data_IF_899497971543
#
_entry.id   IF_899497971543
#
_cell.length_a   1.000
_cell.length_b   1.000
_cell.length_c   1.000
_cell.angle_alpha   90.00
_cell.angle_beta   90.00
_cell.angle_gamma   90.00
#
_symmetry.space_group_name_H-M   'P 1'
#
loop_
_entity.id
_entity.type
_entity.pdbx_description
1 polymer ?
#
# COMPACT_ATOMS: atom_id res chain seq x y z
N UNK A 1 -6.07 16.36 9.55
CA UNK A 1 -5.44 14.92 10.69
C UNK A 1 -4.06 14.37 10.02
N UNK A 2 -4.07 14.25 8.59
CA UNK A 2 -2.84 13.86 8.00
C UNK A 2 -1.21 14.73 8.13
N UNK A 3 -1.89 16.15 7.70
CA UNK A 3 -0.73 17.01 8.11
C UNK A 3 0.13 17.26 9.59
N UNK A 4 -0.36 16.82 10.85
CA UNK A 4 -0.07 17.15 11.92
C UNK A 4 1.14 15.55 11.95
N UNK A 5 1.17 14.83 11.34
CA UNK A 5 1.98 13.50 11.25
C UNK A 5 3.08 13.37 9.79
N UNK A 6 3.42 14.42 9.44
CA UNK A 6 3.98 15.07 7.97
C UNK A 6 5.34 15.13 8.10
N UNK A 7 5.89 15.49 9.43
CA UNK A 7 7.67 14.52 10.01
C UNK A 7 7.87 13.77 10.08
N UNK A 8 6.95 12.90 10.30
CA UNK A 8 7.58 10.80 9.83
C UNK A 8 7.50 10.62 8.36
N UNK A 9 6.79 11.55 7.40
CA UNK A 9 6.70 10.67 6.32
C UNK A 9 7.06 12.07 5.10
N UNK A 10 8.10 12.94 4.87
CA UNK A 10 7.69 14.34 4.23
C UNK A 10 8.10 14.46 2.71
N UNK A 11 7.94 13.33 2.11
CA UNK A 11 8.06 13.43 1.13
C UNK A 11 6.86 13.23 -0.40
N UNK A 12 6.00 12.49 0.47
CA UNK A 12 4.30 12.49 -0.02
C UNK A 12 3.52 12.36 1.02
N UNK A 13 2.45 13.00 0.56
CA UNK A 13 0.80 12.72 1.58
C UNK A 13 0.00 12.29 0.62
N UNK A 14 -0.90 11.28 1.28
CA UNK A 14 -2.35 11.04 0.06
C UNK A 14 -3.29 10.32 1.14
N UNK A 15 -4.64 10.70 0.49
CA UNK A 15 -5.92 10.78 1.28
C UNK A 15 -6.82 9.52 0.45
N UNK A 16 -7.64 8.43 1.07
CA UNK A 16 -8.67 7.84 0.48
C UNK A 16 -9.83 8.44 1.10
N UNK A 17 -10.72 8.66 0.83
CA UNK A 17 -12.08 8.37 1.24
C UNK A 17 -12.89 7.71 -0.20
N UNK A 18 -14.04 6.83 0.59
CA UNK A 18 -14.50 5.47 -0.08
C UNK A 18 -16.00 6.06 -0.65
N UNK A 19 -15.98 5.56 -1.29
CA UNK A 19 -17.62 6.06 -2.28
C UNK A 19 -18.54 7.10 -1.08
N UNK A 20 -19.12 5.65 -0.03
CA UNK A 20 -20.12 5.66 0.62
C UNK A 20 -19.54 6.57 1.92
N UNK A 21 -18.36 7.57 1.79
CA UNK A 21 -18.34 8.20 2.42
C UNK A 21 -18.49 7.69 4.39
N UNK A 22 -18.11 6.90 4.60
CA UNK A 22 -17.63 5.66 5.43
C UNK A 22 -16.58 5.62 6.50
N UNK A 23 -15.84 5.28 5.65
CA UNK A 23 -14.20 5.33 5.74
C UNK A 23 -13.21 6.15 5.26
N UNK A 24 -12.10 6.46 5.76
CA UNK A 24 -10.99 7.09 5.10
C UNK A 24 -9.77 6.31 5.74
N UNK A 25 -8.53 6.59 5.07
CA UNK A 25 -7.33 6.05 5.41
C UNK A 25 -6.35 7.69 4.67
N UNK A 26 -5.54 7.76 5.21
CA UNK A 26 -4.61 9.06 5.22
C UNK A 26 -3.05 8.37 5.35
N UNK A 27 -2.25 8.73 4.93
CA UNK A 27 -0.29 8.56 4.48
C UNK A 27 -0.20 9.53 4.74
N UNK A 28 1.09 9.83 5.38
CA UNK A 28 2.46 10.99 5.14
C UNK A 28 3.88 9.65 4.62
N UNK A 29 4.55 9.96 3.58
CA UNK A 29 5.24 9.05 3.02
C UNK A 29 7.04 9.17 3.56
N UNK A 30 7.60 8.36 3.79
CA UNK A 30 9.00 8.52 3.76
C UNK A 30 9.26 7.32 2.95
N UNK A 31 9.90 7.62 1.62
CA UNK A 31 10.50 6.96 0.51
C UNK A 31 11.52 6.32 0.87
N UNK A 32 11.55 4.90 0.75
CA UNK A 32 13.17 4.51 1.64
C UNK A 32 13.01 3.03 0.38
N UNK A 33 11.82 2.00 0.26
CA UNK A 33 11.73 1.15 -1.01
C UNK A 33 10.76 2.11 -2.20
N UNK A 34 11.39 1.50 -3.12
CA UNK A 34 10.39 2.41 -4.20
C UNK A 34 10.29 3.69 -4.13
N UNK A 35 10.83 4.60 -5.01
CA UNK A 35 11.11 6.11 -4.71
C UNK A 35 9.91 6.73 -6.11
N UNK A 36 9.61 5.93 -6.45
CA UNK A 36 8.30 6.37 -7.40
C UNK A 36 7.30 6.62 -7.10
N UNK A 37 6.61 7.34 -7.66
CA UNK A 37 4.44 7.33 -7.19
C UNK A 37 3.51 6.34 -7.54
N UNK A 38 4.86 4.73 -8.40
CA UNK A 38 4.28 3.83 -7.76
C UNK A 38 4.09 3.40 -6.75
N UNK A 39 4.57 3.79 -5.84
CA UNK A 39 4.55 3.58 -4.20
C UNK A 39 4.11 4.29 -3.57
N UNK A 40 3.21 5.10 -4.07
CA UNK A 40 2.54 6.50 -3.22
C UNK A 40 1.03 5.24 -2.46
N UNK A 41 0.79 5.90 -1.28
CA UNK A 41 -0.20 5.80 -0.53
C UNK A 41 -1.30 6.44 -0.05
N UNK A 42 -2.53 6.10 -0.14
CA UNK A 42 -2.67 4.38 0.25
C UNK A 42 -3.19 4.21 -1.12
N UNK A 43 -2.45 2.81 -0.70
CA UNK A 43 -2.42 2.12 -2.15
C UNK A 43 -3.58 1.66 -2.34
N UNK A 44 -4.26 1.09 -3.45
CA UNK A 44 -5.00 0.81 -4.17
C UNK A 44 -4.61 -1.04 -4.99
N UNK A 45 -5.41 -2.14 -4.90
CA UNK A 45 -5.40 -3.25 -5.35
C UNK A 45 -5.36 -3.17 -6.78
N UNK A 46 -4.81 -4.28 -7.44
CA UNK A 46 -4.54 -4.45 -8.65
C UNK A 46 -6.01 -4.37 -9.43
N UNK A 47 -6.78 -5.27 -8.99
CA UNK A 47 -8.55 -5.03 -8.86
C UNK A 47 -9.08 -4.00 -8.63
N UNK A 48 -8.95 -3.03 -7.58
CA UNK A 48 -9.59 -1.71 -7.65
C UNK A 48 -10.16 -2.17 -6.32
N UNK A 49 -10.41 -3.09 -6.24
CA UNK A 49 -11.29 -3.76 -4.40
C UNK A 49 -10.51 -2.91 -3.10
N UNK A 50 -9.38 -3.56 -3.00
CA UNK A 50 -8.63 -3.12 -1.71
C UNK A 50 -8.31 -2.04 -1.77
N UNK A 51 -8.23 -1.22 -0.77
CA UNK A 51 -7.14 -0.02 -0.29
C UNK A 51 -6.33 -0.39 1.06
N UNK A 52 -4.85 0.06 1.00
CA UNK A 52 -3.94 0.20 2.51
C UNK A 52 -3.36 1.28 2.79
N UNK A 53 -3.14 1.63 4.10
CA UNK A 53 -2.03 2.39 4.21
C UNK A 53 -1.43 1.68 5.18
N UNK A 54 -0.01 1.64 4.97
CA UNK A 54 1.26 0.97 5.86
C UNK A 54 2.15 1.65 6.11
N UNK A 55 2.74 1.44 7.74
CA UNK A 55 4.11 2.22 8.03
C UNK A 55 4.79 0.91 8.93
N UNK A 56 5.76 0.50 7.32
CA UNK A 56 6.78 -0.43 8.00
C UNK A 56 7.49 -0.93 7.00
N UNK A 57 8.34 -1.82 7.09
CA UNK A 57 8.76 -2.46 6.13
C UNK A 57 9.04 -4.01 5.96
N UNK A 58 8.22 -4.69 5.28
CA UNK A 58 7.96 -6.13 4.49
C UNK A 58 9.18 -6.49 4.33
N UNK A 59 10.34 -7.03 5.39
CA UNK A 59 11.77 -7.44 4.89
C UNK A 59 11.66 -8.77 3.82
N UNK A 60 10.92 -9.64 3.74
CA UNK A 60 10.91 -10.81 3.12
C UNK A 60 9.64 -10.23 1.99
N UNK A 61 9.77 -9.02 1.62
CA UNK A 61 8.77 -8.84 0.35
C UNK A 61 9.01 -9.83 -0.92
N UNK A 62 10.48 -10.07 -1.14
CA UNK A 62 10.84 -10.13 -2.39
C UNK A 62 10.56 -12.07 -2.56
N UNK A 63 10.71 -12.48 -1.78
CA UNK A 63 9.99 -13.60 -1.54
C UNK A 63 8.84 -14.01 -1.48
N UNK A 64 7.97 -13.30 -0.80
CA UNK A 64 6.90 -13.18 -0.87
C UNK A 64 6.29 -12.93 -2.49
N UNK A 65 7.04 -11.28 -2.99
CA UNK A 65 6.34 -11.14 -4.25
C UNK A 65 6.78 -12.38 -5.35
N UNK A 66 7.47 -13.49 -5.48
CA UNK A 66 7.91 -14.35 -5.92
C UNK A 66 6.99 -15.88 -5.83
N UNK A 67 6.31 -15.92 -4.50
CA UNK A 67 5.54 -17.25 -4.25
C UNK A 67 4.34 -16.23 -4.82
N UNK A 68 4.01 -15.12 -4.50
CA UNK A 68 2.59 -14.71 -5.19
C UNK A 68 2.99 -14.04 -6.72
N UNK A 69 3.53 -14.76 -7.37
CA UNK A 69 4.16 -13.53 -8.59
C UNK A 69 2.73 -13.67 -9.84
N UNK A 70 1.39 -14.65 -9.50
CA UNK A 70 0.08 -14.22 -10.34
C UNK A 70 -0.13 -12.62 -10.10
N UNK A 71 0.33 -12.21 -8.95
CA UNK A 71 -0.15 -10.92 -8.85
C UNK A 71 0.11 -10.02 -9.75
N UNK A 72 -0.91 -9.09 -10.44
CA UNK A 72 -0.70 -8.18 -11.61
C UNK A 72 0.27 -6.87 -10.68
N UNK A 73 1.46 -6.83 -10.06
CA UNK A 73 2.13 -6.20 -9.29
C UNK A 73 2.39 -4.38 -10.29
N UNK A 74 2.49 -3.44 -9.77
CA UNK A 74 2.18 -2.46 -10.06
C UNK A 74 3.11 -1.21 -9.92
N UNK A 75 3.97 -1.33 -8.12
CA UNK A 75 5.30 -1.11 -8.19
C UNK A 75 6.27 -2.04 -7.61
N UNK A 76 7.46 -1.16 -6.96
CA UNK A 76 8.50 -2.35 -6.35
C UNK A 76 8.26 -2.07 -4.99
N UNK A 77 7.34 -1.42 -4.24
CA UNK A 77 6.84 -1.48 -2.57
C UNK A 77 7.00 -2.46 -2.48
N UNK A 78 7.33 -2.89 -1.31
CA UNK A 78 7.17 -3.91 -0.30
C UNK A 78 5.70 -4.33 0.32
N UNK A 79 4.99 -3.08 0.20
CA UNK A 79 3.33 -2.74 0.90
C UNK A 79 2.73 -3.68 -0.10
N UNK A 80 2.54 -3.35 -1.50
CA UNK A 80 2.00 -3.88 -2.42
C UNK A 80 1.85 -5.37 -2.31
N UNK A 81 3.42 -6.57 -1.66
CA UNK A 81 2.75 -7.71 -1.44
C UNK A 81 1.77 -8.16 -0.29
N UNK A 82 1.33 -6.87 0.62
CA UNK A 82 -0.21 -6.93 1.52
C UNK A 82 -1.03 -7.20 0.50
N UNK A 83 -1.10 -6.41 -0.57
CA UNK A 83 -2.17 -6.58 -1.31
C UNK A 83 -2.83 -7.67 -1.84
N UNK A 84 -1.39 -8.47 -2.32
CA UNK A 84 -1.25 -9.36 -2.99
C UNK A 84 -1.99 -10.91 -2.10
N UNK A 85 -1.44 -10.54 -1.17
CA UNK A 85 -1.33 -11.68 -0.10
C UNK A 85 -2.81 -12.08 0.68
N UNK A 86 -3.02 -10.76 0.91
CA UNK A 86 -4.77 -10.62 1.18
C UNK A 86 -5.76 -11.15 0.26
N UNK A 87 -5.21 -10.68 -1.03
CA UNK A 87 -6.46 -11.07 -2.02
C UNK A 87 -6.05 -12.80 -2.30
N UNK A 88 -5.30 -13.47 -2.22
CA UNK A 88 -4.78 -14.83 -2.08
C UNK A 88 -5.18 -15.53 -1.13
N UNK A 89 -5.22 -15.34 0.23
CA UNK A 89 -5.30 -16.37 1.53
C UNK A 89 -6.41 -15.84 2.03
N UNK A 90 -6.97 -14.51 2.27
CA UNK A 90 -8.00 -14.09 3.09
C UNK A 90 -9.40 -13.99 2.19
N UNK A 91 -9.30 -13.77 0.86
CA UNK A 91 -10.10 -13.94 -0.08
C UNK A 91 -10.82 -15.52 -0.79
N UNK A 92 -9.63 -16.26 -0.67
CA UNK A 92 -10.05 -17.41 -1.04
C UNK A 92 -10.71 -18.39 0.11
N UNK A 93 -10.93 -17.95 1.23
CA UNK A 93 -11.43 -18.99 2.78
C UNK A 93 -12.63 -18.94 2.46
#
# INVERSE_FOLDING_TARGET
MVRSQHHRGPDASGVYIDPARTAGLGHNRLSIIDLSDAGAQPMKSADGRYQIAFNGEIYNYLELRAELSDYPYRSHSDTEVILAAYQRWVNHA
#
